data_IF_557472349782
#
_entry.id   IF_557472349782
#
_cell.length_a   1.000
_cell.length_b   1.000
_cell.length_c   1.000
_cell.angle_alpha   90.00
_cell.angle_beta   90.00
_cell.angle_gamma   90.00
#
_symmetry.space_group_name_H-M   'P 1'
#
loop_
_entity.id
_entity.type
_entity.pdbx_description
1 polymer ?
#
# COMPACT_ATOMS: atom_id res chain seq x y z
N UNK A 1 -17.13 -19.11 -19.36
CA UNK A 1 -17.09 -17.70 -19.45
C UNK A 1 -18.27 -17.28 -18.93
N UNK A 2 -18.71 -16.17 -17.82
CA UNK A 2 -19.49 -15.53 -17.30
C UNK A 2 -19.86 -14.68 -18.38
N UNK A 3 -21.44 -14.50 -18.69
CA UNK A 3 -22.37 -14.16 -19.64
C UNK A 3 -22.36 -12.69 -18.93
N UNK A 4 -21.54 -11.52 -18.36
CA UNK A 4 -21.66 -10.60 -18.07
C UNK A 4 -21.01 -9.65 -18.91
N UNK A 5 -20.87 -10.00 -20.00
CA UNK A 5 -20.06 -8.83 -21.49
C UNK A 5 -18.93 -8.01 -20.85
N UNK A 6 -18.65 -7.92 -19.99
CA UNK A 6 -17.45 -7.28 -19.19
C UNK A 6 -16.05 -6.70 -20.01
N UNK A 7 -16.06 -5.46 -19.73
CA UNK A 7 -14.32 -4.97 -20.36
C UNK A 7 -13.32 -5.42 -19.64
N UNK A 8 -12.15 -5.69 -20.78
CA UNK A 8 -10.60 -5.77 -20.23
C UNK A 8 -10.19 -4.78 -19.61
N UNK A 9 -10.55 -4.31 -18.23
CA UNK A 9 -10.09 -3.00 -17.55
C UNK A 9 -8.54 -3.52 -17.17
N UNK A 10 -7.57 -2.76 -17.44
CA UNK A 10 -5.94 -2.80 -16.90
C UNK A 10 -5.46 -1.20 -16.99
N UNK A 11 -6.60 -0.38 -15.98
CA UNK A 11 -5.97 0.73 -15.52
C UNK A 11 -5.19 0.86 -13.98
N UNK A 12 -4.39 1.44 -13.96
CA UNK A 12 -3.69 1.19 -12.73
C UNK A 12 -4.07 1.29 -11.60
N UNK A 13 -4.65 0.49 -10.53
CA UNK A 13 -5.43 0.63 -9.30
C UNK A 13 -6.50 -0.16 -9.35
N UNK A 14 -7.71 0.50 -10.27
CA UNK A 14 -9.22 0.43 -10.31
C UNK A 14 -9.05 -0.58 -11.41
N UNK A 15 -8.33 -1.81 -11.69
CA UNK A 15 -8.11 -2.82 -12.37
C UNK A 15 -9.64 -3.55 -12.50
N UNK A 16 -9.72 -4.93 -13.40
CA UNK A 16 -10.71 -5.68 -13.78
C UNK A 16 -10.27 -6.72 -11.93
N UNK A 17 -11.61 -6.72 -11.03
CA UNK A 17 -11.61 -8.29 -10.66
C UNK A 17 -12.00 -9.30 -10.91
N UNK A 18 -11.70 -10.70 -10.77
CA UNK A 18 -12.40 -11.87 -10.57
C UNK A 18 -13.67 -11.88 -10.68
N UNK A 19 -14.32 -12.32 -11.77
CA UNK A 19 -15.78 -12.43 -11.65
C UNK A 19 -16.39 -13.29 -10.12
N UNK A 20 -15.27 -14.18 -9.88
CA UNK A 20 -15.59 -15.17 -8.93
C UNK A 20 -15.82 -14.35 -7.26
N UNK A 21 -14.99 -13.75 -7.73
CA UNK A 21 -14.64 -12.88 -6.50
C UNK A 21 -16.12 -11.81 -6.37
N UNK A 22 -16.73 -11.01 -7.36
CA UNK A 22 -17.73 -10.24 -7.48
C UNK A 22 -18.80 -11.35 -7.14
N UNK A 23 -19.25 -12.23 -7.48
CA UNK A 23 -19.96 -13.07 -7.38
C UNK A 23 -20.86 -13.08 -6.01
N UNK A 24 -19.44 -13.96 -5.12
CA UNK A 24 -19.42 -14.29 -3.85
C UNK A 24 -20.18 -12.85 -3.05
N UNK A 25 -19.03 -11.63 -3.34
CA UNK A 25 -19.51 -10.40 -2.69
C UNK A 25 -20.82 -10.26 -2.65
N UNK A 26 -21.37 -10.00 -3.82
CA UNK A 26 -23.04 -9.81 -4.21
C UNK A 26 -23.99 -10.69 -3.68
N UNK A 27 -23.17 -12.07 -3.34
CA UNK A 27 -24.75 -13.33 -2.82
C UNK A 27 -24.62 -12.72 -1.14
N UNK A 28 -23.65 -12.26 -0.93
CA UNK A 28 -23.05 -11.65 0.71
C UNK A 28 -23.42 -10.51 0.81
N UNK A 29 -23.54 -9.37 0.15
CA UNK A 29 -23.83 -8.27 0.05
C UNK A 29 -25.33 -7.40 1.14
N UNK A 30 -26.15 -8.38 0.66
CA UNK A 30 -27.04 -7.65 1.43
C UNK A 30 -27.62 -8.79 3.37
N UNK A 31 -26.99 -9.58 3.09
CA UNK A 31 -27.00 -10.80 4.35
C UNK A 31 -25.94 -11.92 4.20
N UNK A 32 -24.65 -11.00 5.07
CA UNK A 32 -23.63 -12.59 5.32
C UNK A 32 -24.10 -13.27 6.05
N UNK A 33 -23.95 -14.59 5.67
CA UNK A 33 -23.80 -15.99 6.52
C UNK A 33 -25.73 -15.67 7.45
N UNK A 34 -25.26 -16.13 8.29
CA UNK A 34 -26.30 -16.11 9.53
C UNK A 34 -26.55 -14.55 10.30
N UNK A 35 -25.91 -13.53 10.00
CA UNK A 35 -25.33 -12.40 11.22
C UNK A 35 -27.07 -12.03 10.45
N UNK A 36 -27.70 -12.10 9.26
CA UNK A 36 -28.82 -11.51 9.38
C UNK A 36 -28.49 -9.89 8.71
N UNK A 37 -27.36 -9.57 8.55
CA UNK A 37 -26.94 -8.25 8.23
C UNK A 37 -25.83 -8.06 7.16
N UNK A 38 -25.73 -7.11 6.39
CA UNK A 38 -24.73 -6.92 5.13
C UNK A 38 -23.31 -6.90 6.45
N UNK A 39 -21.85 -6.69 5.59
CA UNK A 39 -21.04 -7.07 6.56
C UNK A 39 -20.60 -5.32 6.73
N UNK A 40 -21.03 -4.71 5.52
CA UNK A 40 -20.90 -2.90 5.71
C UNK A 40 -21.32 -2.37 6.87
N UNK A 41 -22.54 -3.38 7.13
CA UNK A 41 -23.16 -2.61 8.46
C UNK A 41 -22.90 -3.22 9.99
N UNK A 42 -22.03 -4.28 9.97
CA UNK A 42 -21.59 -5.25 11.04
C UNK A 42 -20.25 -4.09 12.05
N UNK A 43 -20.43 -4.03 13.46
CA UNK A 43 -19.50 -3.74 13.82
C UNK A 43 -18.29 -4.47 14.07
N UNK A 44 -16.96 -3.66 13.40
CA UNK A 44 -16.07 -4.00 13.77
C UNK A 44 -15.59 -5.23 15.42
N UNK A 45 -16.35 -4.97 15.99
CA UNK A 45 -16.44 -5.54 17.46
C UNK A 45 -17.34 -6.95 17.25
N UNK A 46 -18.08 -6.98 16.48
CA UNK A 46 -18.70 -8.52 16.32
C UNK A 46 -17.83 -9.28 16.26
N UNK A 47 -18.45 -10.78 16.03
CA UNK A 47 -17.98 -12.09 15.99
C UNK A 47 -17.90 -12.24 15.11
N UNK A 48 -18.75 -12.38 13.99
CA UNK A 48 -18.97 -12.26 12.58
C UNK A 48 -17.74 -11.55 11.96
N UNK A 49 -17.80 -10.52 12.18
CA UNK A 49 -16.80 -9.53 11.77
C UNK A 49 -15.13 -9.60 11.71
N UNK A 50 -15.02 -9.86 13.41
CA UNK A 50 -13.98 -10.40 13.53
C UNK A 50 -13.31 -12.00 12.90
N UNK A 51 -14.19 -12.66 12.71
CA UNK A 51 -13.93 -13.84 11.68
C UNK A 51 -13.72 -13.48 10.44
N UNK A 52 -14.17 -12.52 9.47
CA UNK A 52 -14.09 -11.95 8.63
C UNK A 52 -12.46 -11.60 8.34
N UNK A 53 -11.91 -10.54 9.32
CA UNK A 53 -10.46 -10.16 9.70
C UNK A 53 -9.83 -11.04 9.79
N UNK A 54 -9.76 -12.32 10.56
CA UNK A 54 -9.13 -13.17 11.23
C UNK A 54 -8.69 -13.97 9.88
N UNK A 55 -9.67 -14.45 9.03
CA UNK A 55 -9.40 -14.82 8.11
C UNK A 55 -8.76 -13.99 6.48
N UNK A 56 -9.15 -12.91 7.26
CA UNK A 56 -8.35 -12.40 5.39
C UNK A 56 -6.69 -11.56 5.90
N UNK A 57 -6.51 -11.64 7.36
CA UNK A 57 -5.13 -11.71 7.52
C UNK A 57 -4.71 -13.11 7.18
N UNK A 58 -5.02 -13.98 7.88
CA UNK A 58 -4.59 -15.58 7.46
C UNK A 58 -4.39 -15.61 5.86
N UNK A 59 -5.42 -15.59 5.17
CA UNK A 59 -5.13 -15.96 3.85
C UNK A 59 -3.88 -14.74 3.30
N UNK A 60 -3.59 -13.41 3.68
CA UNK A 60 -2.68 -12.64 3.56
C UNK A 60 -0.49 -13.12 3.88
N UNK A 61 -0.96 -14.02 4.75
CA UNK A 61 -0.38 -14.50 5.53
C UNK A 61 0.49 -15.80 4.67
N UNK A 62 -0.81 -16.87 4.22
CA UNK A 62 -0.21 -17.68 3.50
C UNK A 62 0.58 -17.03 2.43
N UNK A 63 -0.41 -16.62 1.10
CA UNK A 63 -0.49 -15.90 0.14
C UNK A 63 1.18 -15.33 -0.25
N UNK A 64 1.38 -14.40 0.99
CA UNK A 64 3.06 -13.60 0.78
C UNK A 64 4.08 -14.39 1.87
N UNK A 65 3.75 -15.15 2.25
CA UNK A 65 4.54 -15.96 2.94
C UNK A 65 5.36 -14.80 4.29
N UNK A 66 3.98 -13.95 4.82
CA UNK A 66 4.33 -13.08 5.78
C UNK A 66 5.03 -13.52 7.26
N UNK A 67 6.01 -13.86 7.46
CA UNK A 67 6.26 -14.28 8.65
C UNK A 67 6.11 -13.96 9.74
N UNK A 68 5.83 -14.86 11.12
CA UNK A 68 5.24 -14.30 12.96
C UNK A 68 5.79 -12.97 13.15
N UNK A 69 6.79 -12.76 12.82
CA UNK A 69 7.60 -11.13 13.65
C UNK A 69 6.77 -10.14 12.66
N UNK A 70 6.26 -10.01 12.06
CA UNK A 70 5.55 -9.30 10.85
C UNK A 70 4.09 -9.02 11.57
N UNK A 71 3.43 -7.66 11.47
CA UNK A 71 2.43 -7.20 12.03
C UNK A 71 1.81 -6.72 10.31
N UNK A 72 0.51 -7.75 10.50
CA UNK A 72 -0.53 -7.11 9.37
C UNK A 72 -1.39 -6.23 10.12
N UNK A 73 -1.89 -4.88 9.72
CA UNK A 73 -2.84 -3.85 9.76
C UNK A 73 -3.41 -3.73 8.77
N UNK A 74 -4.73 -3.72 8.53
CA UNK A 74 -5.70 -2.90 7.95
C UNK A 74 -6.09 -1.36 8.52
N UNK A 75 -5.44 -0.35 7.42
CA UNK A 75 -5.21 0.79 8.03
C UNK A 75 -6.22 1.66 6.87
N UNK A 76 -7.36 2.50 7.63
CA UNK A 76 -7.71 3.21 6.64
C UNK A 76 -7.20 4.72 5.92
N UNK A 77 -7.54 5.10 5.15
CA UNK A 77 -6.96 6.33 4.54
C UNK A 77 -6.14 6.60 3.35
N UNK A 78 -6.18 4.77 2.76
CA UNK A 78 -5.40 4.61 1.86
C UNK A 78 -3.82 5.22 1.56
N UNK A 79 -3.09 4.70 0.48
CA UNK A 79 -1.73 5.22 0.32
C UNK A 79 -1.54 6.45 0.78
N UNK A 80 -2.20 7.67 0.47
CA UNK A 80 -2.07 8.73 0.32
C UNK A 80 -1.49 9.54 2.25
N UNK A 81 -2.63 8.65 3.02
CA UNK A 81 -2.54 8.67 4.48
C UNK A 81 -1.12 8.52 4.77
N UNK A 82 -0.77 7.04 4.50
CA UNK A 82 0.55 6.70 4.45
C UNK A 82 1.78 7.56 4.57
N UNK A 83 1.93 8.38 3.77
CA UNK A 83 3.19 9.19 3.56
C UNK A 83 3.00 10.36 4.53
N UNK A 84 1.97 10.36 5.36
CA UNK A 84 2.22 10.83 6.57
C UNK A 84 2.47 10.20 7.94
N UNK A 85 1.73 8.94 7.67
CA UNK A 85 2.06 7.81 8.97
C UNK A 85 3.72 7.56 9.31
N UNK A 86 4.02 7.25 8.21
CA UNK A 86 5.46 7.21 7.69
C UNK A 86 6.17 8.12 8.55
N UNK A 87 6.19 9.36 8.13
CA UNK A 87 7.40 10.19 8.97
C UNK A 87 6.75 9.94 10.54
N UNK A 88 5.51 10.28 10.84
CA UNK A 88 5.48 10.51 12.44
C UNK A 88 5.48 9.47 13.24
N UNK A 89 5.57 8.20 12.21
CA UNK A 89 5.76 7.11 12.85
C UNK A 89 7.64 7.02 13.03
N UNK A 90 7.96 6.72 12.24
CA UNK A 90 9.62 6.40 11.90
C UNK A 90 10.75 7.60 12.16
N UNK A 91 10.37 8.82 12.34
CA UNK A 91 11.34 10.17 12.84
C UNK A 91 11.17 10.25 13.78
N UNK A 92 11.98 9.37 14.83
CA UNK A 92 11.78 9.30 16.19
C UNK A 92 13.11 10.03 16.88
N UNK A 93 14.44 9.27 16.28
CA UNK A 93 15.79 9.73 16.42
C UNK A 93 16.36 11.26 16.11
N UNK A 94 17.10 11.22 15.15
CA UNK A 94 17.59 12.08 14.58
C UNK A 94 16.66 12.68 13.63
N UNK A 95 15.39 12.20 13.65
CA UNK A 95 14.41 13.08 12.67
C UNK A 95 15.21 13.12 11.04
N UNK A 96 15.82 12.62 10.42
CA UNK A 96 16.39 12.44 9.06
C UNK A 96 15.72 11.09 8.61
N UNK A 97 15.24 11.32 7.27
CA UNK A 97 15.00 10.46 6.13
C UNK A 97 15.66 10.64 5.24
N UNK A 98 15.82 9.53 3.69
CA UNK A 98 16.01 9.63 2.90
C UNK A 98 15.33 9.03 1.92
N UNK A 99 15.15 9.49 0.66
CA UNK A 99 13.86 8.99 -0.23
C UNK A 99 14.80 9.05 -1.46
N UNK A 100 14.13 8.59 -2.00
CA UNK A 100 14.27 8.10 -3.29
C UNK A 100 13.26 8.17 -4.76
N UNK A 101 13.53 9.36 -5.52
CA UNK A 101 12.44 9.78 -5.95
C UNK A 101 12.56 9.23 -7.54
N UNK A 102 11.29 8.25 -7.76
CA UNK A 102 11.05 7.41 -9.39
C UNK A 102 10.19 7.60 -9.43
N UNK A 103 9.16 8.44 -9.30
CA UNK A 103 7.87 8.72 -9.90
C UNK A 103 6.89 9.57 -9.00
N UNK A 104 5.81 10.26 -9.64
CA UNK A 104 4.47 10.96 -9.00
C UNK A 104 4.48 10.62 -7.47
N UNK A 105 4.33 9.40 -7.17
CA UNK A 105 4.25 8.80 -5.93
C UNK A 105 4.95 9.04 -4.74
N UNK A 106 6.17 8.62 -5.30
CA UNK A 106 7.45 8.79 -4.61
C UNK A 106 8.10 10.39 -4.72
N UNK A 107 7.61 11.54 -5.28
CA UNK A 107 7.82 12.41 -5.26
C UNK A 107 6.56 13.05 -4.20
N UNK A 108 5.67 12.43 -4.00
CA UNK A 108 4.31 13.17 -3.03
C UNK A 108 4.51 12.70 -1.99
N UNK A 109 4.90 11.64 -1.48
CA UNK A 109 5.60 10.82 -0.57
C UNK A 109 6.84 11.42 0.36
N UNK A 110 7.53 11.87 -0.60
CA UNK A 110 8.90 12.95 -0.44
C UNK A 110 8.12 14.25 0.53
N UNK A 111 7.57 15.00 -0.38
CA UNK A 111 6.80 16.31 -0.47
C UNK A 111 6.03 16.31 1.38
N UNK A 112 5.51 15.21 1.86
CA UNK A 112 4.28 15.18 2.80
C UNK A 112 5.84 14.86 3.92
N UNK A 113 6.78 14.31 3.83
CA UNK A 113 7.46 14.02 4.66
C UNK A 113 8.31 14.65 5.24
N UNK A 114 8.81 15.82 4.61
CA UNK A 114 9.20 17.03 4.51
C UNK A 114 8.76 18.10 5.49
N UNK A 115 7.40 18.03 5.92
CA UNK A 115 6.13 18.40 6.48
C UNK A 115 6.78 17.89 8.07
N UNK A 116 7.78 17.13 8.23
CA UNK A 116 8.16 16.00 9.62
C UNK A 116 9.17 16.62 9.95
N UNK A 117 10.12 16.09 9.15
CA UNK A 117 11.53 16.40 9.60
C UNK A 117 12.57 16.88 8.39
N UNK A 118 13.85 16.36 8.55
CA UNK A 118 14.47 16.55 7.35
C UNK A 118 14.86 15.69 6.84
N UNK A 119 14.42 15.86 5.59
CA UNK A 119 14.40 14.72 4.35
C UNK A 119 14.74 15.37 3.40
N UNK A 120 15.80 14.10 2.70
CA UNK A 120 16.59 14.72 1.50
C UNK A 120 16.15 13.63 0.50
N UNK A 121 16.20 13.87 -0.24
CA UNK A 121 16.49 13.15 -1.55
C UNK A 121 17.88 12.49 -2.08
N UNK A 122 17.84 11.12 -1.95
CA UNK A 122 18.77 10.58 -1.78
C UNK A 122 19.41 10.63 -3.37
N UNK A 123 18.30 10.14 -4.27
CA UNK A 123 18.50 9.98 -5.45
C UNK A 123 17.29 10.11 -6.19
N UNK A 124 17.01 10.48 -7.91
CA UNK A 124 16.19 11.32 -8.17
C UNK A 124 15.98 10.55 -9.48
N UNK A 125 15.34 10.21 -10.35
CA UNK A 125 15.42 10.04 -12.04
C UNK A 125 14.14 11.15 -12.78
N UNK A 126 14.06 12.16 -11.97
CA UNK A 126 12.92 13.32 -12.41
C UNK A 126 13.22 13.79 -13.72
N UNK A 127 14.54 13.97 -13.86
CA UNK A 127 15.24 14.96 -14.93
C UNK A 127 15.06 14.24 -16.13
N UNK A 128 15.14 13.27 -15.88
CA UNK A 128 14.55 11.92 -17.26
C UNK A 128 13.37 11.55 -17.39
N UNK A 129 12.35 11.71 -17.05
CA UNK A 129 10.90 11.79 -16.46
C UNK A 129 10.56 10.56 -16.28
N UNK A 130 11.34 9.66 -14.81
CA UNK A 130 11.36 9.09 -14.26
C UNK A 130 11.29 7.85 -15.08
N UNK A 131 12.13 7.85 -15.90
CA UNK A 131 12.47 6.32 -17.22
C UNK A 131 13.29 5.37 -16.63
N UNK A 132 13.89 5.62 -15.83
CA UNK A 132 14.82 4.57 -14.98
C UNK A 132 15.01 4.29 -13.35
N UNK A 133 14.88 3.72 -13.08
CA UNK A 133 15.47 3.74 -11.19
C UNK A 133 16.61 3.53 -11.03
N UNK A 134 17.25 4.50 -10.02
CA UNK A 134 18.39 4.74 -9.50
C UNK A 134 18.88 3.39 -8.59
N UNK A 135 20.48 2.89 -9.08
CA UNK A 135 21.14 2.06 -8.17
C UNK A 135 21.14 2.79 -6.63
N UNK A 136 21.17 2.46 -5.58
CA UNK A 136 20.76 3.16 -4.43
C UNK A 136 22.60 2.27 -3.86
N UNK A 137 23.28 3.29 -3.13
CA UNK A 137 24.55 2.66 -2.77
C UNK A 137 24.37 3.18 -1.01
N UNK A 138 25.40 2.97 -0.04
CA UNK A 138 25.46 2.97 1.25
C UNK A 138 26.06 4.56 1.38
N UNK A 139 26.44 4.83 0.26
CA UNK A 139 27.57 6.38 0.39
C UNK A 139 26.19 7.17 -0.01
N UNK A 140 25.14 6.82 -0.70
CA UNK A 140 24.33 7.82 -0.77
C UNK A 140 22.98 8.24 0.30
N UNK A 141 22.78 7.27 1.25
CA UNK A 141 22.07 7.40 2.49
C UNK A 141 23.24 8.03 3.52
N UNK A 142 22.22 8.63 4.29
CA UNK A 142 23.02 9.22 5.12
C UNK A 142 23.01 8.28 6.59
N UNK A 143 24.65 8.26 7.33
CA UNK A 143 24.70 7.27 8.24
C UNK A 143 23.67 7.59 9.22
N UNK A 144 22.96 8.51 9.67
CA UNK A 144 22.32 8.85 10.59
C UNK A 144 20.77 9.10 10.61
N UNK A 145 20.54 8.62 9.08
CA UNK A 145 18.97 8.60 8.95
C UNK A 145 17.93 7.67 9.64
N UNK A 146 16.88 8.07 10.35
CA UNK A 146 15.96 7.27 11.19
C UNK A 146 15.44 5.97 9.85
N UNK A 147 15.17 5.90 8.74
CA UNK A 147 14.64 5.46 8.07
C UNK A 147 15.21 5.32 6.44
N UNK A 148 15.15 4.55 5.54
CA UNK A 148 15.25 5.10 3.79
C UNK A 148 13.79 4.46 3.04
N UNK A 149 13.52 5.67 2.04
CA UNK A 149 11.89 5.24 1.56
C UNK A 149 12.22 4.80 0.49
N UNK A 150 11.49 3.73 -0.56
CA UNK A 150 11.47 3.72 -1.74
C UNK A 150 10.00 3.21 -1.92
N UNK A 151 9.59 4.17 -3.15
CA UNK A 151 8.53 3.03 -3.59
C UNK A 151 8.74 2.38 -4.56
N UNK A 152 8.44 0.88 -4.34
CA UNK A 152 8.58 -0.28 -5.30
C UNK A 152 7.89 -0.18 -6.29
N UNK A 153 6.61 0.67 -6.88
CA UNK A 153 6.28 0.50 -8.09
C UNK A 153 5.58 1.58 -8.14
N UNK A 154 6.04 2.74 -9.11
CA UNK A 154 5.51 3.95 -9.80
C UNK A 154 4.33 3.75 -10.39
N UNK A 155 2.98 3.48 -10.19
CA UNK A 155 2.32 2.84 -11.79
C UNK A 155 2.12 4.09 -12.79
N UNK A 156 1.73 5.23 -12.59
CA UNK A 156 1.98 6.21 -13.56
C UNK A 156 2.82 6.18 -14.55
N UNK A 157 4.60 6.02 -14.31
CA UNK A 157 5.32 5.73 -14.84
C UNK A 157 6.07 4.43 -15.43
N UNK A 158 5.37 3.38 -14.52
CA UNK A 158 5.50 1.68 -14.81
C UNK A 158 7.37 1.69 -14.11
N UNK A 159 7.73 2.26 -13.77
CA UNK A 159 8.95 2.00 -12.79
C UNK A 159 8.80 1.24 -11.80
N UNK A 160 9.45 0.25 -11.86
CA UNK A 160 9.57 -0.61 -10.80
C UNK A 160 11.18 -1.12 -9.99
N UNK A 161 11.43 -1.56 -8.78
CA UNK A 161 12.03 -2.02 -8.39
C UNK A 161 11.98 -3.48 -8.54
N UNK A 162 13.33 -4.18 -8.77
CA UNK A 162 12.39 -5.77 -8.88
C UNK A 162 13.22 -6.37 -7.66
#
# INVERSE_FOLDING_TARGET
MSDYNRVYNFSAGPSMLPVEGLEKVQKDLLKYGGSGQSVMEMSHRSKDFKKIIDDAEADLRELMNIPDNYKVMFLQGGGTLQFAMVPLNLLRKSRKADYVITGTWAKKAYKEACKFGDIKAAASSEEDTFTWVPKITKDDIRPDADYVYITTNNTIYGTKYN
#
